data_IF_200381811944
#
_entry.id   IF_200381811944
#
_cell.length_a   1.000
_cell.length_b   1.000
_cell.length_c   1.000
_cell.angle_alpha   90.00
_cell.angle_beta   90.00
_cell.angle_gamma   90.00
#
_symmetry.space_group_name_H-M   'P 1'
#
loop_
_entity.id
_entity.type
_entity.pdbx_description
1 polymer ?
#
# COMPACT_ATOMS: atom_id res chain seq x y z
N UNK A 1 26.13 -37.10 30.96
CA UNK A 1 26.11 -35.57 31.24
C UNK A 1 26.83 -34.62 30.28
N UNK A 2 25.89 -34.03 29.22
CA UNK A 2 26.09 -33.57 28.29
C UNK A 2 25.13 -31.84 28.44
N UNK A 3 26.14 -31.46 28.24
CA UNK A 3 25.02 -29.82 28.80
C UNK A 3 24.15 -29.52 27.49
N UNK A 4 22.88 -29.37 27.95
CA UNK A 4 21.37 -28.93 27.52
C UNK A 4 21.66 -27.40 26.86
N UNK A 5 21.41 -27.36 25.51
CA UNK A 5 21.74 -26.06 25.13
C UNK A 5 20.25 -25.47 25.15
N UNK A 6 20.45 -24.52 25.99
CA UNK A 6 19.05 -23.66 26.72
C UNK A 6 18.71 -22.85 24.96
N UNK A 7 17.77 -23.19 24.49
CA UNK A 7 17.48 -22.32 23.58
C UNK A 7 17.29 -20.90 23.77
N UNK A 8 18.05 -19.65 23.82
CA UNK A 8 17.27 -18.12 24.34
C UNK A 8 16.77 -17.63 23.01
N UNK A 9 15.86 -17.94 22.70
CA UNK A 9 14.62 -17.43 21.84
C UNK A 9 13.28 -17.22 22.24
N UNK A 10 13.11 -16.64 23.68
CA UNK A 10 11.50 -16.12 23.30
C UNK A 10 11.63 -14.99 24.76
N UNK A 11 12.45 -13.46 24.72
CA UNK A 11 12.26 -12.50 25.44
C UNK A 11 12.45 -11.24 25.25
N UNK A 12 12.64 -10.74 24.20
CA UNK A 12 12.26 -9.53 23.90
C UNK A 12 11.01 -9.00 23.06
N UNK A 13 9.76 -9.29 23.95
CA UNK A 13 8.79 -7.91 23.22
C UNK A 13 9.28 -7.15 22.69
N UNK A 14 9.49 -6.66 21.56
CA UNK A 14 9.69 -5.06 20.83
C UNK A 14 9.27 -4.64 21.39
N UNK A 15 10.23 -3.05 22.19
CA UNK A 15 9.92 -1.98 22.53
C UNK A 15 8.93 -1.58 22.14
N UNK A 16 9.08 -1.39 20.84
CA UNK A 16 7.43 -0.45 20.43
C UNK A 16 6.23 -1.17 20.19
N UNK A 17 5.98 -2.18 21.15
CA UNK A 17 4.67 -2.47 20.94
C UNK A 17 3.94 -3.04 22.98
N UNK A 18 4.80 -2.19 23.36
CA UNK A 18 4.37 -2.24 24.76
C UNK A 18 2.77 -1.44 25.10
N UNK A 19 2.23 -2.10 26.37
CA UNK A 19 1.09 -1.65 26.58
C UNK A 19 1.07 -0.29 26.92
N UNK A 20 0.32 0.59 26.52
CA UNK A 20 0.21 2.17 26.67
C UNK A 20 0.98 3.29 25.18
N UNK A 21 1.79 2.45 23.84
CA UNK A 21 2.27 3.03 23.20
C UNK A 21 1.37 3.31 22.00
N UNK A 22 1.38 4.05 21.78
CA UNK A 22 0.66 4.90 20.52
C UNK A 22 1.29 4.29 19.12
N UNK A 23 0.27 3.39 18.44
CA UNK A 23 0.79 3.00 17.49
C UNK A 23 -0.44 3.35 16.01
N UNK A 24 0.11 2.97 15.24
CA UNK A 24 -0.83 3.18 13.98
C UNK A 24 -1.12 1.65 13.39
N UNK A 25 -2.81 1.79 12.83
CA UNK A 25 -3.61 0.65 12.72
C UNK A 25 -4.04 0.01 11.35
N UNK A 26 -3.38 -0.47 10.70
CA UNK A 26 -4.29 -1.19 8.99
C UNK A 26 -5.20 -1.96 9.06
N UNK A 27 -6.30 -1.73 8.59
CA UNK A 27 -7.00 -2.61 8.36
C UNK A 27 -7.15 -3.48 6.98
N UNK A 28 -7.57 -5.32 7.12
CA UNK A 28 -6.87 -6.16 6.09
C UNK A 28 -8.41 -5.45 5.46
N UNK A 29 -9.68 -5.20 6.38
CA UNK A 29 -11.02 -4.80 5.77
C UNK A 29 -11.02 -4.15 4.18
N UNK A 30 -12.26 -4.48 3.41
CA UNK A 30 -11.93 -3.98 2.00
C UNK A 30 -13.08 -2.77 2.13
N UNK A 31 -11.91 -1.81 1.23
CA UNK A 31 -12.21 -0.46 0.97
C UNK A 31 -11.47 0.32 2.46
N UNK A 32 -10.38 -0.30 3.04
CA UNK A 32 -9.94 0.28 4.39
C UNK A 32 -8.21 -0.16 4.29
N UNK A 33 -7.85 -0.96 2.80
CA UNK A 33 -6.68 -1.19 2.80
C UNK A 33 -5.95 -0.08 2.35
N UNK A 34 -4.34 0.12 2.42
CA UNK A 34 -3.47 0.99 2.32
C UNK A 34 -4.13 2.46 3.64
N UNK A 35 -5.16 2.08 4.59
CA UNK A 35 -5.21 2.59 5.44
C UNK A 35 -4.57 2.90 6.51
N UNK A 36 -4.51 4.02 7.29
CA UNK A 36 -3.92 3.78 8.27
C UNK A 36 -4.52 4.67 9.62
N UNK A 37 -4.82 4.13 10.58
CA UNK A 37 -5.63 4.80 11.46
C UNK A 37 -4.74 4.70 13.01
N UNK A 38 -4.61 5.86 14.07
CA UNK A 38 -4.17 6.03 15.31
C UNK A 38 -4.59 5.32 16.13
N UNK A 39 -4.07 4.42 17.01
CA UNK A 39 -4.92 3.80 18.31
C UNK A 39 -3.57 3.58 19.21
N UNK A 40 -3.96 2.70 20.49
CA UNK A 40 -3.23 2.72 21.63
C UNK A 40 -3.38 1.21 21.94
N UNK A 41 -1.89 0.92 21.96
CA UNK A 41 -1.77 -1.00 22.34
C UNK A 41 -2.22 -0.82 23.79
N UNK A 42 -3.54 -1.72 24.12
CA UNK A 42 -3.92 -1.81 25.66
C UNK A 42 -3.42 -2.78 26.35
N UNK A 43 -3.40 -3.89 25.41
CA UNK A 43 -2.24 -5.19 25.86
C UNK A 43 -2.25 -6.43 25.05
N UNK A 44 -1.19 -7.01 25.50
CA UNK A 44 -0.94 -8.38 24.53
C UNK A 44 -1.52 -9.41 24.62
N UNK A 45 -2.80 -10.30 23.68
CA UNK A 45 -3.37 -11.08 23.76
C UNK A 45 -2.80 -12.12 23.55
N UNK A 46 -1.96 -12.53 22.57
CA UNK A 46 -1.11 -13.75 22.58
C UNK A 46 0.36 -13.44 21.84
N UNK A 47 0.92 -14.35 21.84
CA UNK A 47 2.31 -14.09 21.08
C UNK A 47 2.32 -13.26 19.65
N UNK A 48 1.29 -13.08 18.93
CA UNK A 48 1.57 -12.74 17.77
C UNK A 48 -0.17 -11.41 17.62
N UNK A 49 -0.97 -11.00 18.76
CA UNK A 49 -2.05 -10.53 18.57
C UNK A 49 -2.09 -9.49 20.16
N UNK A 50 -2.55 -8.17 19.64
CA UNK A 50 -2.58 -7.03 20.46
C UNK A 50 -3.95 -6.67 20.28
N UNK A 51 -4.41 -6.18 21.68
CA UNK A 51 -5.70 -5.31 21.66
C UNK A 51 -5.34 -3.48 21.63
N UNK A 52 -6.24 -3.03 20.76
CA UNK A 52 -6.24 -1.68 20.43
C UNK A 52 -6.91 -1.00 20.62
N UNK A 53 -7.16 0.39 21.07
CA UNK A 53 -7.83 1.18 20.91
C UNK A 53 -8.04 2.19 20.26
N UNK A 54 -8.93 2.28 19.35
CA UNK A 54 -8.60 3.41 18.09
C UNK A 54 -9.06 4.72 18.55
N UNK A 55 -8.24 6.00 17.99
CA UNK A 55 -8.33 7.35 18.49
C UNK A 55 -9.85 8.02 18.30
N UNK A 56 -9.95 7.68 17.35
CA UNK A 56 -11.16 8.24 16.65
C UNK A 56 -12.24 7.91 15.76
N UNK A 57 -11.74 5.93 15.87
CA UNK A 57 -13.05 5.25 15.60
C UNK A 57 -13.76 4.94 16.83
N UNK A 58 -14.99 4.94 16.74
CA UNK A 58 -16.25 4.69 17.94
C UNK A 58 -16.83 3.73 17.62
N UNK A 59 -17.13 2.40 18.75
CA UNK A 59 -17.95 1.42 19.08
C UNK A 59 -19.36 1.60 18.31
N UNK A 60 -19.69 2.73 19.19
CA UNK A 60 -21.27 2.97 19.01
C UNK A 60 -21.76 4.85 18.34
N UNK A 61 -22.49 4.79 17.42
CA UNK A 61 -23.18 5.95 16.43
C UNK A 61 -22.71 6.80 17.99
N UNK A 62 -23.58 6.82 18.67
CA UNK A 62 -23.25 7.45 19.75
C UNK A 62 -22.37 7.95 20.22
N UNK A 63 -21.09 7.37 19.67
CA UNK A 63 -19.38 7.92 19.96
C UNK A 63 -18.88 8.09 21.42
N UNK A 64 -19.55 7.11 22.30
CA UNK A 64 -19.10 6.94 23.83
C UNK A 64 -18.15 6.21 24.15
N UNK A 65 -17.52 5.55 23.44
CA UNK A 65 -16.87 4.45 23.29
C UNK A 65 -15.92 4.34 22.24
N UNK A 66 -14.37 4.28 22.08
CA UNK A 66 -13.47 3.98 21.32
C UNK A 66 -13.41 2.56 20.65
N UNK A 67 -13.61 2.21 19.20
CA UNK A 67 -13.56 1.22 18.93
C UNK A 67 -12.39 0.20 19.24
N UNK A 68 -12.52 -0.81 19.47
CA UNK A 68 -11.17 -2.27 19.88
C UNK A 68 -11.20 -3.20 19.20
N UNK A 69 -9.99 -3.72 18.72
CA UNK A 69 -9.58 -4.66 17.96
C UNK A 69 -8.40 -5.35 18.45
N UNK A 70 -8.79 -6.68 18.13
CA UNK A 70 -7.44 -7.52 18.43
C UNK A 70 -7.16 -7.91 17.03
N UNK A 71 -5.89 -7.13 16.51
CA UNK A 71 -5.02 -7.27 15.84
C UNK A 71 -3.57 -7.85 15.61
N UNK A 72 -2.97 -8.48 15.05
CA UNK A 72 -1.88 -8.89 14.41
C UNK A 72 -0.95 -8.09 14.53
N UNK A 73 0.16 -8.67 14.43
CA UNK A 73 1.87 -7.74 14.80
C UNK A 73 1.65 -7.08 13.25
N UNK A 74 1.49 -7.54 12.07
CA UNK A 74 1.83 -7.09 10.74
C UNK A 74 0.74 -5.51 10.31
N UNK A 75 -0.23 -5.50 11.07
CA UNK A 75 -1.65 -4.43 11.24
C UNK A 75 -0.80 -3.24 11.81
N UNK A 76 0.29 -3.10 12.71
CA UNK A 76 0.68 -2.40 13.70
C UNK A 76 1.97 -1.61 13.84
N UNK A 77 1.72 -0.99 13.00
CA UNK A 77 3.44 -0.11 12.94
C UNK A 77 3.73 1.30 13.89
N UNK A 78 4.82 1.65 14.22
CA UNK A 78 4.98 2.67 15.59
C UNK A 78 3.90 4.06 14.58
N UNK A 79 4.02 5.26 15.20
CA UNK A 79 3.20 6.48 14.83
C UNK A 79 4.61 6.86 13.85
N UNK A 80 4.12 7.24 12.57
CA UNK A 80 5.38 7.98 11.99
C UNK A 80 5.39 9.51 12.30
N UNK A 81 6.89 9.70 12.30
CA UNK A 81 7.31 10.86 12.88
C UNK A 81 6.99 12.36 11.79
N UNK A 82 6.58 13.28 11.64
CA UNK A 82 6.65 14.33 10.82
C UNK A 82 7.98 14.90 10.52
N UNK A 83 7.82 14.66 9.03
CA UNK A 83 8.95 15.81 8.64
C UNK A 83 8.52 16.75 8.15
N UNK A 84 8.35 17.71 8.34
CA UNK A 84 8.09 19.31 8.11
C UNK A 84 8.54 19.89 7.03
N UNK A 85 9.90 19.49 6.64
CA UNK A 85 10.61 20.39 5.52
C UNK A 85 11.06 19.74 4.12
N UNK A 86 10.05 18.38 3.63
CA UNK A 86 9.85 17.81 2.29
C UNK A 86 9.13 19.04 1.67
N UNK A 87 9.68 18.74 -0.28
CA UNK A 87 9.40 18.75 -0.83
C UNK A 87 8.82 17.73 -1.64
N UNK A 88 7.56 17.89 -2.23
CA UNK A 88 6.72 17.02 -3.15
C UNK A 88 6.57 17.07 -4.25
N UNK A 89 6.71 15.84 -5.10
CA UNK A 89 6.88 15.82 -6.47
C UNK A 89 5.76 15.02 -6.98
N UNK A 90 5.35 15.23 -8.21
CA UNK A 90 4.10 14.29 -9.24
C UNK A 90 5.60 12.78 -9.31
N UNK A 91 4.65 11.74 -8.90
CA UNK A 91 5.35 10.27 -8.76
C UNK A 91 5.42 10.14 -7.24
N UNK A 92 5.68 10.96 -6.50
CA UNK A 92 6.35 10.49 -5.28
C UNK A 92 4.80 9.90 -4.67
N UNK A 93 5.30 8.57 -3.61
CA UNK A 93 4.39 7.75 -3.17
C UNK A 93 4.20 8.63 -1.86
N UNK A 94 2.73 9.14 -1.13
CA UNK A 94 2.80 9.42 -0.01
C UNK A 94 1.44 9.23 0.73
N UNK A 95 1.46 9.04 2.01
CA UNK A 95 0.28 8.70 2.95
C UNK A 95 -0.85 10.33 2.97
N UNK A 96 -1.87 10.10 2.67
CA UNK A 96 -2.38 11.34 2.95
C UNK A 96 -3.66 11.52 3.69
N UNK A 97 -3.33 12.17 4.88
CA UNK A 97 -4.63 11.85 5.79
C UNK A 97 -6.31 12.93 5.24
N UNK A 98 -6.88 11.66 5.55
CA UNK A 98 -8.06 11.65 4.70
C UNK A 98 -9.29 10.88 5.78
N UNK A 99 -10.29 11.19 5.77
CA UNK A 99 -11.62 10.45 7.15
C UNK A 99 -10.76 9.92 8.37
N UNK A 100 -10.04 10.89 9.00
CA UNK A 100 -9.37 10.13 10.23
C UNK A 100 -8.45 9.00 10.35
N UNK A 101 -7.77 9.01 9.13
CA UNK A 101 -6.98 8.01 8.50
C UNK A 101 -5.90 8.23 7.74
N UNK A 102 -4.81 7.89 7.56
CA UNK A 102 -3.69 7.87 6.45
C UNK A 102 -3.66 7.16 5.64
N UNK A 103 -3.89 7.63 4.18
CA UNK A 103 -4.28 6.70 3.16
C UNK A 103 -3.03 6.73 2.24
N UNK A 104 -2.84 6.07 1.53
CA UNK A 104 -1.64 5.27 0.82
C UNK A 104 -1.84 5.76 -0.86
N UNK A 105 -1.06 6.50 -1.45
CA UNK A 105 -1.53 7.36 -2.84
C UNK A 105 -0.49 7.48 -3.49
N UNK A 106 -0.52 8.03 -4.30
CA UNK A 106 0.38 8.73 -5.64
C UNK A 106 0.15 10.43 -6.01
N UNK A 107 1.22 11.18 -5.95
CA UNK A 107 0.95 12.08 -6.45
C UNK A 107 1.02 12.55 -8.03
N UNK A 108 -0.60 12.76 -8.28
CA UNK A 108 -0.22 12.75 -9.83
C UNK A 108 -0.88 14.17 -10.51
N UNK A 109 -0.78 15.56 -9.63
CA UNK A 109 -0.74 16.99 -10.35
C UNK A 109 0.13 17.99 -9.19
N UNK A 110 1.15 18.82 -9.60
CA UNK A 110 1.19 19.84 -8.48
C UNK A 110 0.45 21.26 -9.00
N UNK A 111 -0.20 21.37 -8.18
CA UNK A 111 -1.31 22.26 -8.50
C UNK A 111 -0.32 24.19 -8.44
N UNK A 112 -0.73 24.45 -9.20
CA UNK A 112 -0.54 26.25 -9.37
C UNK A 112 -0.18 26.62 -7.88
N UNK A 113 -1.32 26.89 -6.67
CA UNK A 113 -1.25 27.26 -5.47
C UNK A 113 -0.74 26.63 -4.64
N UNK A 114 0.14 25.67 -4.58
CA UNK A 114 1.01 24.67 -3.83
C UNK A 114 0.30 23.17 -3.17
N UNK A 115 -0.92 22.57 -3.84
CA UNK A 115 -1.64 21.58 -3.63
C UNK A 115 -0.88 20.66 -4.29
N UNK A 116 -1.49 19.83 -3.68
CA UNK A 116 -1.08 18.05 -4.59
C UNK A 116 -2.66 17.48 -5.00
N UNK A 117 -2.79 17.10 -6.47
CA UNK A 117 -3.61 16.23 -6.40
C UNK A 117 -2.79 14.34 -6.11
N UNK A 118 -3.49 13.93 -5.37
CA UNK A 118 -3.32 12.86 -4.84
C UNK A 118 -4.53 11.30 -5.20
N UNK A 119 -3.84 10.39 -6.13
CA UNK A 119 -4.51 9.35 -6.90
C UNK A 119 -4.41 7.85 -5.30
N UNK A 120 -5.68 7.67 -5.11
CA UNK A 120 -6.06 6.40 -4.36
C UNK A 120 -6.04 5.22 -5.31
N UNK A 121 -4.92 4.35 -5.09
CA UNK A 121 -5.00 3.38 -5.98
C UNK A 121 -6.08 2.33 -5.89
N UNK A 122 -6.33 1.76 -4.48
CA UNK A 122 -7.67 1.85 -4.29
C UNK A 122 -9.47 1.65 -4.21
N UNK A 123 -9.31 3.32 -4.14
CA UNK A 123 -10.42 3.84 -4.38
C UNK A 123 -11.02 4.16 -5.87
N UNK A 124 -9.67 4.47 -6.51
CA UNK A 124 -9.16 4.89 -7.70
C UNK A 124 -9.73 6.65 -7.78
N UNK A 125 -10.14 7.09 -6.64
CA UNK A 125 -10.11 8.65 -6.45
C UNK A 125 -8.87 9.44 -6.38
N UNK A 126 -9.17 10.46 -6.70
CA UNK A 126 -8.09 12.07 -6.95
C UNK A 126 -8.65 12.87 -6.24
N UNK A 127 -8.10 12.78 -5.18
CA UNK A 127 -8.23 14.23 -4.06
C UNK A 127 -7.11 14.94 -3.90
N UNK A 128 -7.61 16.47 -3.73
CA UNK A 128 -7.06 17.54 -3.86
C UNK A 128 -6.37 17.88 -2.16
N UNK A 129 -4.60 17.56 -1.92
CA UNK A 129 -4.71 17.93 -0.36
C UNK A 129 -3.56 19.02 -0.07
N UNK A 130 -3.76 19.34 0.94
CA UNK A 130 -2.27 20.27 1.20
C UNK A 130 -1.11 19.74 1.35
N UNK A 131 -0.33 20.17 1.82
CA UNK A 131 1.53 19.91 2.03
C UNK A 131 1.02 19.55 3.71
N UNK A 132 0.44 19.69 4.48
CA UNK A 132 0.23 19.40 5.29
C UNK A 132 -0.65 18.05 6.07
N UNK A 133 -1.55 17.84 4.75
CA UNK A 133 -2.13 16.90 5.32
C UNK A 133 -1.66 15.79 3.99
N UNK A 134 0.07 15.83 3.99
CA UNK A 134 0.67 14.52 3.36
C UNK A 134 1.76 14.76 4.07
N UNK A 135 2.44 13.43 3.99
CA UNK A 135 3.80 12.62 4.19
C UNK A 135 3.93 11.66 3.56
N UNK A 136 4.97 11.05 3.65
CA UNK A 136 6.18 10.46 2.64
C UNK A 136 5.49 9.06 2.89
N UNK A 137 4.81 8.18 2.47
CA UNK A 137 4.63 7.13 2.60
C UNK A 137 5.76 5.86 2.59
N UNK A 138 5.87 5.03 3.83
CA UNK A 138 6.79 4.40 4.40
C UNK A 138 6.34 3.39 5.11
N UNK A 139 7.14 2.17 4.63
CA UNK A 139 6.78 1.02 5.29
C UNK A 139 7.51 0.55 6.50
N UNK A 140 6.81 0.24 7.52
CA UNK A 140 7.47 -0.55 8.97
C UNK A 140 8.23 -2.10 8.66
N UNK A 141 9.40 -2.06 8.05
CA UNK A 141 9.83 -3.92 7.63
C UNK A 141 10.46 -4.12 8.95
N UNK A 142 10.87 -5.34 9.56
CA UNK A 142 11.77 -5.56 10.40
C UNK A 142 12.27 -4.46 11.05
N UNK A 143 11.30 -3.75 11.87
CA UNK A 143 10.94 -3.11 12.57
C UNK A 143 11.85 -1.25 12.49
N UNK A 144 12.29 -1.35 11.03
CA UNK A 144 12.87 -0.10 10.58
C UNK A 144 11.73 0.35 9.20
N UNK A 145 11.70 1.90 9.49
CA UNK A 145 11.32 2.93 8.62
C UNK A 145 11.63 2.58 7.44
N UNK A 146 10.84 2.53 5.96
CA UNK A 146 11.62 2.09 4.92
C UNK A 146 10.62 3.22 3.71
N UNK A 147 11.50 4.23 3.08
CA UNK A 147 12.57 4.74 2.98
C UNK A 147 12.76 4.71 4.36
N UNK A 148 13.98 5.11 5.29
CA UNK A 148 15.00 5.49 6.17
C UNK A 148 14.38 7.25 5.97
N UNK A 149 14.47 7.89 7.18
CA UNK A 149 14.51 9.10 7.64
C UNK A 149 16.05 9.69 7.21
N UNK A 150 15.63 10.92 6.51
CA UNK A 150 16.56 11.93 5.91
C UNK A 150 17.42 12.15 7.32
N UNK A 151 18.38 11.67 7.42
CA UNK A 151 18.93 12.09 8.45
C UNK A 151 19.58 13.89 8.51
N UNK A 152 18.89 14.69 9.82
CA UNK A 152 19.09 16.04 9.67
C UNK A 152 20.44 16.21 10.20
N UNK A 153 21.38 16.58 9.23
CA UNK A 153 22.77 16.68 9.18
C UNK A 153 22.24 17.82 10.59
N UNK A 154 23.28 17.91 12.03
CA UNK A 154 23.15 17.99 12.79
C UNK A 154 23.71 18.99 13.51
N UNK A 155 22.67 20.06 14.51
CA UNK A 155 22.73 20.35 15.57
C UNK A 155 21.80 21.03 15.88
N UNK A 156 21.35 20.78 17.33
CA UNK A 156 21.07 21.49 18.21
C UNK A 156 20.42 20.56 19.06
N UNK A 157 21.14 20.42 20.30
CA UNK A 157 21.30 20.16 21.48
C UNK A 157 19.85 20.57 22.24
N UNK A 158 18.88 20.49 22.27
CA UNK A 158 17.35 20.23 22.90
C UNK A 158 16.84 19.01 23.62
N UNK A 159 16.88 19.44 24.87
CA UNK A 159 16.37 17.99 26.12
C UNK A 159 15.29 19.24 26.09
N UNK A 160 14.09 18.61 25.21
CA UNK A 160 12.65 19.23 25.00
C UNK A 160 11.65 17.82 25.80
N UNK A 161 11.66 17.64 27.65
CA UNK A 161 10.35 17.30 27.90
C UNK A 161 9.09 17.23 27.18
N UNK A 162 9.04 16.30 26.82
CA UNK A 162 7.94 15.81 26.27
C UNK A 162 6.68 15.57 26.92
N UNK A 163 5.95 17.27 26.52
CA UNK A 163 5.11 18.11 27.28
C UNK A 163 4.11 17.95 25.79
N UNK A 164 2.79 17.45 25.67
CA UNK A 164 1.66 17.76 24.86
C UNK A 164 1.67 19.29 24.03
N UNK A 165 1.84 19.02 22.67
CA UNK A 165 0.94 19.64 22.21
C UNK A 165 0.45 19.26 20.88
N UNK A 166 -1.17 18.64 21.46
CA UNK A 166 -1.89 18.31 20.90
C UNK A 166 -2.71 19.16 19.67
N UNK A 167 -1.49 19.34 18.21
CA UNK A 167 -2.16 20.99 17.49
C UNK A 167 -3.66 20.27 16.87
N UNK A 168 -4.92 20.12 17.75
CA UNK A 168 -6.10 19.83 16.52
C UNK A 168 -5.84 20.42 15.12
N UNK A 169 -6.21 19.25 14.50
CA UNK A 169 -6.04 18.92 13.49
C UNK A 169 -7.93 19.79 12.91
N UNK A 170 -7.26 20.90 12.50
CA UNK A 170 -9.02 21.51 12.26
C UNK A 170 -9.99 20.46 11.61
N UNK A 171 -10.76 20.05 11.83
CA UNK A 171 -11.95 19.69 11.02
C UNK A 171 -12.01 20.11 9.48
N UNK A 172 -11.78 19.58 8.32
CA UNK A 172 -11.46 19.44 7.26
C UNK A 172 -12.84 19.43 6.36
N UNK A 173 -12.49 20.88 5.44
CA UNK A 173 -14.20 20.95 4.45
C UNK A 173 -13.92 19.63 3.98
N UNK A 174 -15.70 19.22 2.93
CA UNK A 174 -15.55 18.44 1.78
C UNK A 174 -14.21 18.31 0.65
N UNK A 175 -13.76 17.16 0.74
CA UNK A 175 -12.75 17.00 -0.08
C UNK A 175 -12.69 17.42 -1.39
N UNK A 176 -11.86 18.42 -2.50
CA UNK A 176 -12.29 18.68 -3.59
C UNK A 176 -11.32 17.82 -4.42
N UNK A 177 -13.05 16.86 -5.13
CA UNK A 177 -12.36 15.54 -5.75
C UNK A 177 -12.42 16.38 -6.76
N UNK A 178 -10.92 15.46 -7.52
CA UNK A 178 -10.75 15.95 -8.89
C UNK A 178 -11.15 14.88 -9.83
N UNK A 179 -12.44 15.38 -10.76
CA UNK A 179 -12.72 14.20 -11.91
C UNK A 179 -12.64 14.66 -13.01
N UNK A 180 -11.55 13.86 -13.16
CA UNK A 180 -11.24 14.19 -14.52
C UNK A 180 -11.37 13.41 -15.91
N UNK A 181 -12.71 13.83 -16.48
CA UNK A 181 -12.94 13.36 -17.85
C UNK A 181 -11.93 13.65 -18.66
N UNK A 182 -10.75 12.96 -18.90
CA UNK A 182 -9.68 12.70 -19.64
C UNK A 182 -9.93 12.02 -20.87
N UNK A 183 -10.40 12.62 -21.53
CA UNK A 183 -11.31 12.11 -23.06
C UNK A 183 -9.63 11.44 -23.71
N UNK A 184 -8.42 11.33 -23.27
CA UNK A 184 -7.92 11.03 -24.53
C UNK A 184 -6.92 9.12 -24.53
N UNK A 185 -7.36 8.45 -23.42
CA UNK A 185 -6.87 6.95 -23.44
C UNK A 185 -8.26 6.03 -23.70
N UNK A 186 -8.90 5.95 -25.12
CA UNK A 186 -10.02 4.43 -25.34
C UNK A 186 -9.32 3.49 -25.43
N UNK A 187 -9.78 2.63 -24.59
CA UNK A 187 -9.72 1.38 -25.23
C UNK A 187 -10.09 0.73 -26.89
N UNK A 188 -9.70 -0.28 -26.94
CA UNK A 188 -9.95 -0.76 -28.56
C UNK A 188 -10.62 -2.11 -28.15
N UNK A 189 -11.14 -2.99 -29.08
CA UNK A 189 -10.99 -4.04 -29.04
C UNK A 189 -10.09 -5.00 -29.58
N UNK A 190 -9.76 -5.97 -29.05
CA UNK A 190 -8.27 -6.72 -29.42
C UNK A 190 -7.33 -5.83 -28.26
N UNK A 191 -7.38 -4.98 -27.97
CA UNK A 191 -6.34 -4.58 -26.96
C UNK A 191 -5.92 -5.28 -25.97
N UNK A 192 -4.67 -5.27 -25.50
CA UNK A 192 -3.89 -6.51 -24.41
C UNK A 192 -4.08 -5.54 -23.60
N UNK A 193 -4.48 -6.29 -22.01
CA UNK A 193 -4.74 -5.66 -20.99
C UNK A 193 -4.18 -5.95 -19.77
N UNK A 194 -4.47 -5.88 -18.77
CA UNK A 194 -4.55 -6.41 -17.66
C UNK A 194 -5.62 -6.46 -16.37
N UNK A 195 -6.14 -7.23 -16.17
CA UNK A 195 -7.46 -6.70 -15.42
C UNK A 195 -7.37 -6.98 -13.26
N UNK A 196 -7.88 -6.39 -12.52
CA UNK A 196 -8.06 -6.96 -11.47
C UNK A 196 -9.15 -6.98 -11.10
N UNK A 197 -9.40 -7.28 -10.34
CA UNK A 197 -10.44 -7.82 -9.44
C UNK A 197 -10.93 -7.60 -7.51
N UNK A 198 -11.63 -6.97 -7.41
CA UNK A 198 -11.83 -6.34 -5.97
C UNK A 198 -12.78 -7.90 -5.46
N UNK A 199 -12.68 -9.29 -6.04
CA UNK A 199 -13.64 -10.30 -5.31
C UNK A 199 -12.10 -10.82 -4.34
N UNK A 200 -12.81 -11.30 -3.06
CA UNK A 200 -11.65 -12.24 -2.64
C UNK A 200 -11.27 -13.39 -3.20
N UNK A 201 -9.72 -12.94 -2.43
CA UNK A 201 -8.85 -14.10 -3.06
C UNK A 201 -8.17 -13.73 -4.18
N UNK A 202 -8.81 -12.44 -5.15
CA UNK A 202 -8.09 -11.90 -6.47
C UNK A 202 -7.82 -10.38 -5.91
N UNK A 203 -8.06 -9.98 -4.65
CA UNK A 203 -7.46 -8.50 -4.43
C UNK A 203 -6.05 -8.53 -4.71
N UNK A 204 -5.62 -7.27 -5.21
CA UNK A 204 -3.84 -7.28 -5.60
C UNK A 204 -3.72 -7.86 -6.58
N UNK A 205 -4.14 -8.55 -6.94
CA UNK A 205 -3.47 -9.54 -8.43
C UNK A 205 -4.13 -8.51 -9.69
N UNK A 206 -3.12 -8.95 -10.63
CA UNK A 206 -3.48 -8.73 -12.41
C UNK A 206 -3.17 -9.47 -13.14
N UNK A 207 -4.60 -10.17 -14.01
CA UNK A 207 -4.87 -10.71 -14.63
C UNK A 207 -4.40 -10.25 -16.04
N UNK A 208 -3.70 -10.98 -16.67
CA UNK A 208 -3.14 -10.58 -18.71
C UNK A 208 -5.06 -11.14 -18.98
N UNK A 209 -5.42 -10.47 -19.89
CA UNK A 209 -6.60 -10.49 -20.89
C UNK A 209 -6.33 -9.41 -21.85
N UNK A 210 -7.33 -10.13 -22.97
CA UNK A 210 -7.74 -9.04 -24.26
C UNK A 210 -8.79 -8.22 -24.23
N UNK A 211 -9.50 -7.35 -24.69
CA UNK A 211 -10.37 -6.77 -24.52
C UNK A 211 -11.43 -7.22 -26.14
N UNK A 212 -12.51 -8.10 -25.96
CA UNK A 212 -12.98 -8.58 -27.18
C UNK A 212 -14.19 -8.14 -27.18
N UNK A 213 -15.09 -7.28 -26.63
CA UNK A 213 -16.28 -6.42 -26.80
C UNK A 213 -15.83 -5.66 -26.23
N UNK A 214 -16.79 -4.18 -26.39
CA UNK A 214 -16.87 -3.06 -25.73
C UNK A 214 -17.94 -2.69 -25.43
N UNK A 215 -18.63 -2.48 -24.38
CA UNK A 215 -19.86 -2.51 -23.68
C UNK A 215 -20.10 -0.92 -22.96
N UNK A 216 -20.35 -0.13 -24.21
CA UNK A 216 -21.35 1.59 -23.94
C UNK A 216 -19.23 1.93 -23.52
N UNK A 217 -18.99 3.15 -22.67
CA UNK A 217 -17.93 4.34 -22.27
C UNK A 217 -17.03 3.58 -21.51
N UNK A 218 -17.66 2.14 -20.29
CA UNK A 218 -17.08 2.16 -19.25
C UNK A 218 -17.31 0.98 -19.04
N UNK A 219 -17.28 0.15 -19.53
CA UNK A 219 -17.30 -1.64 -19.23
C UNK A 219 -16.20 -2.02 -20.78
N UNK A 220 -16.29 -3.39 -20.61
CA UNK A 220 -15.70 -4.22 -21.66
C UNK A 220 -16.27 -5.72 -21.63
N UNK A 221 -15.93 -6.36 -22.44
CA UNK A 221 -15.85 -7.84 -22.29
C UNK A 221 -14.43 -8.32 -22.58
N UNK A 222 -14.01 -9.09 -21.44
CA UNK A 222 -12.42 -9.41 -21.31
C UNK A 222 -12.28 -10.24 -21.83
N UNK A 223 -11.00 -11.06 -21.97
CA UNK A 223 -11.17 -12.76 -22.35
C UNK A 223 -9.56 -12.88 -21.86
N UNK A 224 -9.53 -13.62 -20.37
CA UNK A 224 -8.47 -14.19 -19.83
C UNK A 224 -7.52 -14.70 -20.55
N UNK A 225 -5.83 -14.26 -20.42
CA UNK A 225 -5.08 -15.36 -21.40
C UNK A 225 -4.91 -16.70 -21.14
N UNK A 226 -5.33 -16.83 -19.60
CA UNK A 226 -5.00 -18.22 -18.55
C UNK A 226 -6.04 -18.66 -18.27
N UNK A 227 -7.05 -18.09 -17.58
CA UNK A 227 -7.90 -18.26 -16.72
C UNK A 227 -9.07 -19.53 -17.49
N UNK A 228 -9.59 -20.27 -17.16
CA UNK A 228 -10.80 -21.16 -17.67
C UNK A 228 -12.09 -21.15 -17.56
N UNK A 229 -12.96 -21.28 -17.95
CA UNK A 229 -14.51 -21.53 -17.45
C UNK A 229 -14.71 -22.84 -16.96
N UNK A 230 -16.30 -23.04 -16.87
CA UNK A 230 -16.43 -24.62 -16.13
C UNK A 230 -16.11 -25.87 -17.53
N UNK A 231 -16.67 -24.96 -18.87
CA UNK A 231 -16.64 -25.28 -19.89
C UNK A 231 -15.04 -25.93 -20.43
N UNK A 232 -14.24 -25.08 -19.62
CA UNK A 232 -12.58 -25.30 -19.83
C UNK A 232 -11.98 -24.08 -21.18
N UNK A 233 -13.00 -23.23 -21.46
CA UNK A 233 -12.87 -22.14 -22.47
C UNK A 233 -12.37 -21.68 -21.51
N UNK A 234 -11.39 -20.19 -22.80
CA UNK A 234 -10.79 -19.05 -21.73
C UNK A 234 -12.03 -18.39 -21.33
N UNK A 235 -11.63 -17.86 -20.34
CA UNK A 235 -12.50 -16.98 -18.79
C UNK A 235 -13.11 -15.59 -19.86
N UNK A 236 -14.79 -15.40 -19.65
CA UNK A 236 -14.69 -14.27 -20.40
C UNK A 236 -15.36 -13.50 -19.09
N UNK A 237 -15.81 -12.28 -18.90
CA UNK A 237 -15.88 -11.84 -17.79
C UNK A 237 -16.09 -9.93 -18.21
N UNK A 238 -17.37 -9.45 -17.79
CA UNK A 238 -17.89 -7.81 -18.17
C UNK A 238 -17.47 -7.85 -17.15
N UNK A 239 -16.05 -6.45 -17.04
CA UNK A 239 -15.15 -5.50 -16.53
C UNK A 239 -15.59 -4.12 -16.83
N UNK A 240 -15.16 -3.43 -15.33
CA UNK A 240 -15.37 -1.90 -15.50
C UNK A 240 -14.06 -1.15 -15.96
N UNK A 241 -13.92 -0.25 -16.53
CA UNK A 241 -13.03 0.42 -17.17
C UNK A 241 -11.76 0.58 -15.64
N UNK A 242 -12.34 1.09 -14.57
CA UNK A 242 -11.83 1.20 -13.16
C UNK A 242 -10.57 -0.17 -13.14
N UNK A 243 -11.15 -1.66 -13.23
CA UNK A 243 -10.12 -2.68 -13.03
C UNK A 243 -10.17 -2.85 -14.58
N UNK A 244 -9.53 -2.43 -15.37
CA UNK A 244 -8.49 -2.79 -16.57
C UNK A 244 -7.37 -1.69 -17.07
N UNK A 245 -5.62 -1.76 -17.05
CA UNK A 245 -4.95 -1.23 -17.40
C UNK A 245 -4.46 -1.83 -18.76
N UNK A 246 -3.88 -1.22 -19.35
CA UNK A 246 -2.79 -1.70 -20.58
C UNK A 246 -2.10 -2.49 -20.21
N UNK A 247 -0.97 -3.51 -21.22
CA UNK A 247 -0.06 -4.58 -20.10
C UNK A 247 1.01 -3.49 -19.87
N UNK A 248 1.73 -3.33 -19.02
CA UNK A 248 2.92 -2.53 -18.85
C UNK A 248 4.13 -2.47 -19.48
N UNK A 249 4.52 -1.93 -20.44
CA UNK A 249 5.42 -1.37 -20.64
C UNK A 249 6.80 -2.82 -20.59
N UNK A 250 7.52 -3.03 -21.20
CA UNK A 250 8.60 -3.96 -20.88
C UNK A 250 9.92 -3.07 -20.50
N UNK A 251 10.13 -3.16 -19.32
CA UNK A 251 11.31 -2.26 -18.82
C UNK A 251 12.29 -3.11 -19.03
N UNK A 252 13.18 -1.90 -19.56
CA UNK A 252 14.83 -2.21 -19.81
C UNK A 252 15.03 -3.65 -19.32
N UNK A 253 15.86 -4.33 -19.59
CA UNK A 253 16.67 -5.66 -18.83
C UNK A 253 17.05 -5.39 -17.31
N UNK A 254 16.11 -5.69 -16.46
CA UNK A 254 17.01 -5.36 -15.01
C UNK A 254 17.79 -6.47 -14.70
N UNK A 255 18.97 -6.26 -14.90
CA UNK A 255 20.15 -7.27 -14.65
C UNK A 255 20.44 -7.90 -13.35
N UNK A 256 19.43 -7.03 -12.64
CA UNK A 256 19.50 -7.85 -10.80
C UNK A 256 18.09 -6.87 -10.01
N UNK A 257 17.40 -7.55 -9.19
CA UNK A 257 16.89 -6.59 -8.36
C UNK A 257 17.64 -6.23 -7.01
N UNK A 258 17.46 -5.82 -6.32
CA UNK A 258 18.15 -5.16 -4.89
C UNK A 258 17.06 -5.64 -4.25
N UNK A 259 17.49 -5.78 -2.65
CA UNK A 259 16.98 -5.51 -1.88
C UNK A 259 15.62 -3.93 -1.31
N UNK A 260 14.04 -4.60 -0.68
CA UNK A 260 13.14 -3.48 -1.32
C UNK A 260 13.06 -2.80 -2.49
N UNK A 261 13.44 -3.10 -4.21
CA UNK A 261 12.74 -2.83 -4.88
C UNK A 261 11.59 -3.79 -4.63
N UNK A 262 10.16 -2.68 -5.09
CA UNK A 262 9.00 -2.83 -5.39
C UNK A 262 8.48 -4.22 -6.93
N UNK A 263 8.08 -5.29 -6.89
CA UNK A 263 8.73 -6.03 -8.22
C UNK A 263 6.55 -6.38 -8.25
N UNK A 264 6.43 -6.40 -9.55
CA UNK A 264 4.96 -7.32 -9.35
C UNK A 264 5.70 -8.75 -9.93
N UNK A 265 5.68 -9.81 -8.86
CA UNK A 265 5.48 -11.17 -8.85
C UNK A 265 4.48 -12.00 -9.59
N UNK A 266 4.59 -12.93 -10.96
CA UNK A 266 3.70 -13.93 -11.61
C UNK A 266 4.02 -14.85 -10.66
N UNK A 267 2.50 -15.00 -10.12
CA UNK A 267 2.12 -16.09 -9.08
C UNK A 267 0.60 -16.66 -9.40
N UNK A 268 0.34 -17.75 -9.34
CA UNK A 268 -1.24 -18.29 -9.90
C UNK A 268 -2.17 -17.58 -10.61
N UNK A 269 -1.16 -17.57 -12.17
CA UNK A 269 -1.91 -17.01 -13.15
C UNK A 269 -1.77 -15.25 -12.95
N UNK A 270 -1.33 -14.69 -11.86
CA UNK A 270 -1.46 -13.30 -12.04
C UNK A 270 -0.16 -12.46 -11.42
N UNK A 271 -0.35 -11.70 -11.63
CA UNK A 271 1.06 -10.46 -11.19
C UNK A 271 0.31 -9.57 -9.89
N UNK A 272 1.68 -10.05 -9.12
CA UNK A 272 0.82 -9.48 -7.96
C UNK A 272 2.14 -8.56 -6.82
N UNK A 273 1.91 -7.71 -6.40
CA UNK A 273 2.83 -6.33 -5.83
C UNK A 273 3.80 -7.17 -4.60
N UNK A 274 4.77 -6.86 -4.83
CA UNK A 274 5.38 -7.56 -3.62
C UNK A 274 7.27 -7.07 -3.52
N UNK A 275 7.26 -7.07 -2.63
CA UNK A 275 8.83 -6.55 -2.22
C UNK A 275 10.15 -7.60 -2.17
N UNK A 276 11.26 -7.38 -2.59
CA UNK A 276 12.00 -7.96 -2.80
C UNK A 276 13.06 -8.07 -0.81
N UNK A 277 12.67 -8.94 -0.85
CA UNK A 277 13.02 -9.51 0.82
C UNK A 277 14.56 -9.87 1.18
N UNK A 278 14.82 -10.71 0.32
CA UNK A 278 16.14 -10.97 0.16
C UNK A 278 16.80 -11.49 -1.34
N UNK A 279 17.91 -11.06 -1.84
CA UNK A 279 18.46 -11.45 -2.79
C UNK A 279 19.48 -12.73 -2.44
N UNK A 280 18.81 -13.59 -3.47
CA UNK A 280 19.99 -14.99 -3.63
C UNK A 280 20.74 -15.22 -5.00
N UNK A 281 21.58 -15.96 -5.13
CA UNK A 281 22.22 -16.18 -6.17
C UNK A 281 21.18 -16.86 -6.90
N UNK A 282 21.97 -16.99 -7.81
CA UNK A 282 21.32 -17.67 -9.45
C UNK A 282 20.19 -17.09 -9.78
N UNK A 283 19.98 -15.48 -9.76
CA UNK A 283 19.19 -14.74 -10.33
C UNK A 283 17.45 -15.39 -9.90
N UNK A 284 17.70 -15.53 -8.38
CA UNK A 284 16.28 -15.79 -7.75
C UNK A 284 16.28 -15.05 -6.75
N UNK A 285 14.80 -14.66 -5.90
CA UNK A 285 14.57 -13.89 -5.39
C UNK A 285 13.54 -14.53 -4.29
N UNK A 286 13.46 -13.96 -2.54
CA UNK A 286 12.07 -14.09 -1.74
C UNK A 286 11.61 -12.62 -1.62
N UNK A 287 10.51 -12.60 -2.05
CA UNK A 287 9.67 -12.15 -2.53
C UNK A 287 8.66 -12.06 -1.56
N UNK A 288 8.26 -10.82 -0.30
CA UNK A 288 7.40 -10.57 0.45
C UNK A 288 5.83 -9.87 0.10
N UNK A 289 5.28 -10.49 0.36
CA UNK A 289 3.01 -10.24 0.24
C UNK A 289 2.72 -9.43 1.14
N UNK A 290 3.01 -8.29 1.56
CA UNK A 290 2.42 -7.29 2.75
C UNK A 290 1.02 -8.05 2.73
N UNK A 291 0.06 -8.04 2.03
CA UNK A 291 -1.21 -8.55 1.75
C UNK A 291 -1.71 -9.95 3.18
N UNK A 292 -0.63 -11.38 2.40
CA UNK A 292 -0.50 -12.39 3.15
C UNK A 292 0.14 -12.98 4.09
N UNK A 293 1.47 -11.77 4.15
CA UNK A 293 2.56 -12.18 5.19
C UNK A 293 3.00 -13.21 4.81
N UNK A 294 3.54 -13.74 3.17
CA UNK A 294 4.02 -15.08 2.92
C UNK A 294 5.46 -14.10 2.33
N UNK A 295 6.34 -15.01 2.58
CA UNK A 295 7.57 -14.67 1.56
C UNK A 295 7.91 -15.99 0.56
N UNK A 296 7.68 -15.59 -0.86
CA UNK A 296 7.87 -16.58 -1.44
C UNK A 296 9.42 -16.83 -2.81
N UNK A 297 9.66 -17.87 -2.41
CA UNK A 297 10.87 -17.86 -3.80
C UNK A 297 10.57 -17.73 -5.20
N UNK A 298 10.90 -16.69 -6.36
CA UNK A 298 11.00 -16.65 -7.58
C UNK A 298 12.34 -16.70 -8.63
N UNK A 299 12.23 -16.82 -9.52
CA UNK A 299 13.06 -16.44 -10.44
C UNK A 299 12.77 -15.40 -11.06
N UNK A 300 14.08 -14.56 -11.60
CA UNK A 300 13.95 -13.48 -12.31
C UNK A 300 12.95 -13.37 -13.55
N UNK A 301 12.79 -14.31 -14.17
CA UNK A 301 12.12 -14.21 -15.06
C UNK A 301 10.40 -14.58 -15.09
N UNK A 302 10.31 -14.73 -13.16
CA UNK A 302 8.77 -14.34 -13.00
C UNK A 302 8.20 -13.44 -12.34
N UNK A 303 9.57 -12.19 -12.27
CA UNK A 303 9.47 -10.96 -12.09
C UNK A 303 9.93 -9.77 -12.71
N UNK A 304 9.30 -8.89 -12.60
CA UNK A 304 8.99 -7.48 -13.66
C UNK A 304 8.68 -6.49 -12.57
N UNK A 305 9.69 -5.52 -12.64
CA UNK A 305 9.83 -3.89 -11.60
C UNK A 305 8.14 -3.41 -11.61
N UNK A 306 7.98 -2.81 -10.70
CA UNK A 306 6.36 -2.74 -10.71
C UNK A 306 6.36 -1.21 -10.91
N UNK A 307 4.86 -1.06 -11.82
CA UNK A 307 4.56 0.34 -12.35
C UNK A 307 3.28 0.09 -12.16
N UNK A 308 2.99 1.29 -11.95
CA UNK A 308 1.38 1.79 -11.46
C UNK A 308 0.48 2.47 -12.87
N UNK A 309 -0.72 2.30 -13.27
CA UNK A 309 -1.18 2.80 -14.15
C UNK A 309 -1.92 3.83 -13.50
N UNK A 310 -2.01 5.14 -14.01
CA UNK A 310 -2.42 6.12 -13.25
C UNK A 310 -2.44 7.27 -14.01
N UNK A 311 -3.18 7.80 -14.59
CA UNK A 311 -4.31 8.87 -15.02
C UNK A 311 -3.34 8.94 -16.76
N UNK A 312 -3.72 7.34 -17.60
CA UNK A 312 -3.00 7.44 -18.89
C UNK A 312 -1.73 7.13 -18.88
N UNK A 313 -0.53 7.11 -17.53
CA UNK A 313 0.11 6.84 -18.05
C UNK A 313 0.84 5.66 -16.83
N UNK A 314 2.07 5.40 -17.50
CA UNK A 314 2.97 3.97 -16.62
C UNK A 314 3.34 5.25 -15.91
N UNK A 315 3.60 4.56 -14.49
CA UNK A 315 4.65 5.21 -13.19
C UNK A 315 5.55 4.60 -12.81
N UNK A 316 6.88 4.59 -12.52
CA UNK A 316 7.60 3.91 -11.56
C UNK A 316 7.43 4.21 -10.13
N UNK A 317 7.23 2.59 -9.49
CA UNK A 317 7.60 3.09 -7.91
C UNK A 317 8.29 3.59 -7.86
N UNK A 318 8.66 4.57 -6.78
CA UNK A 318 9.99 5.51 -6.56
C UNK A 318 11.15 4.66 -6.16
N UNK A 319 12.01 4.62 -6.34
CA UNK A 319 13.26 4.07 -5.48
C UNK A 319 13.50 4.09 -4.29
N UNK A 320 13.51 4.13 -3.45
CA UNK A 320 13.85 4.45 -2.10
C UNK A 320 15.61 4.84 -1.71
#
# INVERSE_FOLDING_TARGET
MAPKSTTRASSEASEFFKPGTLVEVSSDDDGFRGSWFTGKILRRVSADKFMVEYDTLMEDDKGKKHLKESLKRHQLRPILPTETNREFKFGDEVDAYHNDGWWEGYITEELKDGRFAVYFRVSREQIVFTKEELRLHREWIDEKWVPPFQQQDGNDNDNANANETEKKIKRVKAAETVTVEKDDFKFKEGALVEVCSDEDGFKGAWFCATIVELKGKSKFVVEYDSLLDDDSKLLREEISILHVRPRPPITADVAEFKFLDEVDAFHNDGWWVGLVAKVLGDSKYIVYFRNSNEELEFQHSQLRLHQDWMDGKWVMASKV
#
